data_IF_983912354751
#
_entry.id   IF_983912354751
#
_cell.length_a   1.000
_cell.length_b   1.000
_cell.length_c   1.000
_cell.angle_alpha   90.00
_cell.angle_beta   90.00
_cell.angle_gamma   90.00
#
_symmetry.space_group_name_H-M   'P 1'
#
loop_
_entity.id
_entity.type
_entity.pdbx_description
1 polymer ?
#
# COMPACT_ATOMS: atom_id res chain seq x y z
N UNK A 1 -41.41 38.42 -2.03
CA UNK A 1 -41.50 40.60 -1.19
C UNK A 1 -40.56 40.35 -0.51
N UNK A 2 -40.27 41.27 -0.27
CA UNK A 2 -39.11 41.72 0.58
C UNK A 2 -37.66 41.05 0.54
N UNK A 3 -36.39 40.97 0.93
CA UNK A 3 -35.47 42.68 0.46
C UNK A 3 -35.61 43.16 2.81
N UNK A 4 -34.27 42.90 2.94
CA UNK A 4 -33.22 43.81 2.99
C UNK A 4 -32.15 43.59 3.75
N UNK A 5 -30.37 43.51 2.78
CA UNK A 5 -29.86 44.02 3.59
C UNK A 5 -29.17 43.79 5.21
N UNK A 6 -27.72 43.21 5.10
CA UNK A 6 -27.14 43.96 6.76
C UNK A 6 -25.21 43.22 6.39
N UNK A 7 -24.55 44.01 6.00
CA UNK A 7 -23.36 44.29 5.52
C UNK A 7 -22.84 44.63 7.00
N UNK A 8 -22.01 44.01 7.68
CA UNK A 8 -21.30 44.14 8.57
C UNK A 8 -19.71 43.16 9.28
N UNK A 9 -18.70 44.52 7.75
CA UNK A 9 -17.33 44.19 8.18
C UNK A 9 -16.73 44.90 8.99
N UNK A 10 -15.82 43.75 10.27
CA UNK A 10 -15.25 44.38 10.83
C UNK A 10 -14.27 43.40 10.99
N UNK A 11 -13.15 43.67 10.03
CA UNK A 11 -11.39 43.25 10.20
C UNK A 11 -10.83 43.48 11.79
N UNK A 12 -10.35 42.48 12.31
CA UNK A 12 -9.05 42.39 12.94
C UNK A 12 -8.40 41.25 13.23
N UNK A 13 -7.49 41.39 12.06
CA UNK A 13 -6.35 41.58 12.12
C UNK A 13 -5.16 40.28 13.47
N UNK A 14 -5.07 39.59 12.92
CA UNK A 14 -4.10 38.33 13.37
C UNK A 14 -2.79 38.14 12.59
N UNK A 15 -1.78 39.09 13.00
CA UNK A 15 -0.42 38.39 12.22
C UNK A 15 -0.26 36.93 12.00
N UNK A 16 -0.62 36.36 10.83
CA UNK A 16 -0.01 34.88 10.50
C UNK A 16 0.52 34.71 9.69
N UNK A 17 2.00 34.65 9.32
CA UNK A 17 2.55 34.45 8.17
C UNK A 17 1.88 33.61 6.96
N UNK A 18 2.28 34.45 5.94
CA UNK A 18 1.23 34.57 4.79
C UNK A 18 1.65 32.99 3.96
N UNK A 19 0.47 32.34 3.92
CA UNK A 19 0.52 31.64 2.37
C UNK A 19 -0.75 31.76 1.93
N UNK A 20 -0.77 32.04 0.57
CA UNK A 20 -1.81 32.42 0.00
C UNK A 20 -2.35 31.67 -0.77
N UNK A 21 -3.74 31.67 -0.75
CA UNK A 21 -4.34 31.32 -1.79
C UNK A 21 -5.04 30.35 -1.87
N UNK A 22 -6.54 29.69 -1.62
CA UNK A 22 -7.60 29.43 -2.92
C UNK A 22 -8.43 28.22 -2.09
N UNK A 23 -9.34 29.13 -1.87
CA UNK A 23 -11.06 28.25 -1.89
C UNK A 23 -10.99 27.51 -3.25
N UNK A 24 -11.65 26.40 -3.27
CA UNK A 24 -11.93 25.81 -4.15
C UNK A 24 -12.74 24.29 -3.29
N UNK A 25 -13.95 24.56 -3.12
CA UNK A 25 -15.13 23.44 -3.25
C UNK A 25 -14.66 22.35 -4.25
N UNK A 26 -14.07 21.08 -4.04
CA UNK A 26 -13.34 20.46 -4.92
C UNK A 26 -13.34 18.72 -4.18
N UNK A 27 -14.29 17.85 -4.59
CA UNK A 27 -13.84 16.59 -4.28
C UNK A 27 -12.65 16.27 -3.13
N UNK A 28 -13.03 15.70 -2.02
CA UNK A 28 -12.17 14.51 -1.20
C UNK A 28 -11.69 13.42 -1.87
N UNK A 29 -10.68 13.63 -2.72
CA UNK A 29 -10.08 12.28 -3.51
C UNK A 29 -8.81 12.81 -2.69
N UNK A 30 -8.51 12.11 -1.78
CA UNK A 30 -7.29 12.35 -1.24
C UNK A 30 -6.78 10.93 -1.80
N UNK A 31 -5.33 10.85 -2.70
CA UNK A 31 -4.23 10.14 -2.51
C UNK A 31 -3.47 11.49 -2.67
N UNK A 32 -2.39 11.29 -2.33
CA UNK A 32 -0.74 11.73 -2.81
C UNK A 32 -0.99 13.09 -2.32
N UNK A 33 -0.67 13.24 -1.05
CA UNK A 33 0.24 14.05 -0.73
C UNK A 33 1.77 13.20 -0.93
N UNK A 34 2.75 13.35 -1.88
CA UNK A 34 4.13 13.07 -1.92
C UNK A 34 4.32 13.21 -0.53
N UNK A 35 4.07 12.76 0.52
CA UNK A 35 5.39 13.18 1.31
C UNK A 35 6.52 12.07 1.10
N UNK A 36 7.81 12.44 1.38
CA UNK A 36 8.51 11.40 1.28
C UNK A 36 8.31 10.35 2.06
N UNK A 37 8.95 9.14 1.08
CA UNK A 37 8.71 7.66 1.54
C UNK A 37 9.30 7.67 2.69
N UNK A 38 8.35 7.29 3.94
CA UNK A 38 9.04 6.99 5.15
C UNK A 38 9.66 5.88 5.34
N UNK A 39 10.85 6.24 5.52
CA UNK A 39 12.10 4.90 5.65
C UNK A 39 12.31 4.71 7.01
N UNK A 40 11.70 5.13 7.95
CA UNK A 40 11.31 4.52 9.21
C UNK A 40 11.00 2.98 9.60
N UNK A 41 11.23 2.48 10.32
CA UNK A 41 11.37 1.10 11.03
C UNK A 41 9.73 0.88 10.61
N UNK A 42 8.80 2.02 11.10
CA UNK A 42 7.80 2.63 11.55
C UNK A 42 6.55 2.06 10.16
N UNK A 43 7.38 2.89 9.39
CA UNK A 43 7.02 3.38 7.48
C UNK A 43 6.63 1.91 7.09
N UNK A 44 8.01 1.66 6.96
CA UNK A 44 8.18 0.05 6.58
C UNK A 44 7.29 -1.03 7.12
N UNK A 45 6.96 -1.07 8.49
CA UNK A 45 6.36 -1.88 8.86
C UNK A 45 4.60 -2.01 8.67
N UNK A 46 3.68 -0.28 8.74
CA UNK A 46 2.80 0.24 8.07
C UNK A 46 2.52 -0.40 5.87
N UNK A 47 3.78 0.00 5.72
CA UNK A 47 3.99 -0.57 4.35
C UNK A 47 3.42 -2.81 4.36
N UNK A 48 3.90 -2.90 4.93
CA UNK A 48 3.85 -4.53 5.06
C UNK A 48 2.59 -4.90 5.47
N UNK A 49 1.83 -4.53 6.68
CA UNK A 49 1.06 -4.62 6.96
C UNK A 49 -0.43 -4.54 6.05
N UNK A 50 0.08 -3.13 5.09
CA UNK A 50 -0.93 -2.91 4.55
C UNK A 50 -1.42 -3.68 3.51
N UNK A 51 -0.43 -4.52 2.81
CA UNK A 51 -0.04 -4.97 1.59
C UNK A 51 -0.36 -6.35 1.96
N UNK A 52 -0.05 -6.73 3.44
CA UNK A 52 -0.26 -8.29 4.01
C UNK A 52 -1.77 -8.50 4.18
N UNK A 53 -2.66 -7.32 4.17
CA UNK A 53 -3.88 -6.94 4.81
C UNK A 53 -4.81 -7.25 3.50
N UNK A 54 -4.40 -6.14 2.35
CA UNK A 54 -4.46 -6.38 1.10
C UNK A 54 -4.47 -7.94 0.46
N UNK A 55 -3.33 -8.69 0.39
CA UNK A 55 -3.10 -9.98 0.09
C UNK A 55 -4.11 -11.00 0.96
N UNK A 56 -4.30 -10.98 2.17
CA UNK A 56 -5.35 -11.63 2.96
C UNK A 56 -6.48 -11.24 2.11
N UNK A 57 -7.11 -10.34 2.26
CA UNK A 57 -8.33 -9.83 1.41
C UNK A 57 -8.25 -10.66 -0.28
N UNK A 58 -7.09 -10.32 -0.28
CA UNK A 58 -7.36 -11.14 -2.35
C UNK A 58 -7.42 -12.67 -1.63
N UNK A 59 -6.30 -13.36 -1.21
CA UNK A 59 -6.76 -14.39 -0.86
C UNK A 59 -8.13 -15.56 -0.75
N UNK A 60 -9.02 -14.26 0.57
CA UNK A 60 -10.21 -14.55 0.76
C UNK A 60 -11.08 -14.56 -0.04
N UNK A 61 -11.15 -14.02 -1.41
CA UNK A 61 -11.83 -13.87 -2.50
C UNK A 61 -10.95 -15.28 -3.65
N UNK A 62 -10.52 -15.62 -3.54
CA UNK A 62 -9.60 -16.50 -4.53
C UNK A 62 -8.86 -18.03 -3.53
N UNK A 63 -10.64 -18.44 -3.59
CA UNK A 63 -10.01 -19.98 -2.79
C UNK A 63 -9.32 -21.06 -2.97
N UNK A 64 -8.68 -20.89 -4.59
CA UNK A 64 -7.71 -21.83 -5.34
C UNK A 64 -6.47 -21.48 -4.72
N UNK A 65 -6.29 -19.83 -4.74
CA UNK A 65 -5.13 -19.35 -4.08
C UNK A 65 -4.43 -19.85 -2.65
N UNK A 66 -5.72 -19.24 -1.70
CA UNK A 66 -5.53 -19.26 -0.65
C UNK A 66 -5.18 -20.84 -0.58
N UNK A 67 -5.62 -21.89 -0.57
CA UNK A 67 -5.51 -23.39 -0.17
C UNK A 67 -3.80 -23.19 -0.67
N UNK A 68 -3.54 -23.00 -2.15
CA UNK A 68 -1.92 -22.78 -1.59
C UNK A 68 -1.11 -22.26 -0.94
N UNK A 69 -1.65 -21.49 -1.39
CA UNK A 69 -0.41 -20.49 0.14
C UNK A 69 -0.64 -21.04 1.74
N UNK A 70 -1.97 -21.33 1.87
CA UNK A 70 -1.75 -22.42 3.53
C UNK A 70 -1.24 -23.61 3.50
N UNK A 71 -1.37 -24.26 2.31
CA UNK A 71 -0.52 -25.53 2.53
C UNK A 71 0.82 -25.13 2.36
N UNK A 72 1.59 -24.35 1.43
CA UNK A 72 3.32 -23.51 1.59
C UNK A 72 3.80 -23.53 3.13
N UNK A 73 2.71 -22.47 3.85
CA UNK A 73 2.82 -22.17 4.68
C UNK A 73 3.71 -23.42 5.71
N UNK A 74 2.99 -24.22 5.76
CA UNK A 74 3.84 -25.90 6.21
C UNK A 74 5.00 -26.64 5.69
N UNK A 75 4.60 -26.46 4.40
CA UNK A 75 5.85 -27.23 3.78
C UNK A 75 7.33 -26.82 3.55
N UNK A 76 8.12 -27.48 3.19
CA UNK A 76 9.45 -27.09 3.02
C UNK A 76 9.67 -26.58 2.38
N UNK A 77 10.74 -24.88 2.85
CA UNK A 77 10.43 -23.99 1.37
C UNK A 77 10.94 -24.42 -0.21
N UNK A 78 11.35 -25.61 -0.63
CA UNK A 78 11.80 -25.54 -2.08
C UNK A 78 10.45 -26.21 -2.60
N UNK A 79 9.64 -27.21 -2.21
CA UNK A 79 8.42 -27.42 -1.57
C UNK A 79 7.47 -26.57 -1.72
N UNK A 80 7.04 -25.37 -1.39
CA UNK A 80 6.41 -24.44 -0.73
C UNK A 80 6.07 -23.88 -2.14
N UNK A 81 7.57 -23.73 -2.57
CA UNK A 81 7.90 -22.48 -3.95
C UNK A 81 7.50 -23.07 -5.26
N UNK A 82 8.00 -24.50 -4.95
CA UNK A 82 7.24 -25.05 -6.45
C UNK A 82 5.40 -25.32 -6.65
N UNK A 83 4.86 -25.48 -5.28
CA UNK A 83 3.59 -25.47 -5.58
C UNK A 83 3.48 -24.14 -5.74
N UNK A 84 3.52 -23.23 -5.29
CA UNK A 84 3.22 -21.54 -5.48
C UNK A 84 3.36 -21.61 -6.49
N UNK A 85 4.35 -21.71 -7.35
CA UNK A 85 5.08 -21.79 -8.66
C UNK A 85 3.95 -22.46 -9.73
N UNK A 86 3.50 -23.41 -9.89
CA UNK A 86 2.64 -24.73 -10.47
C UNK A 86 1.55 -23.94 -10.50
N UNK A 87 0.86 -23.47 -9.79
CA UNK A 87 -0.31 -22.57 -9.39
C UNK A 87 -0.51 -21.47 -9.96
N UNK A 88 0.45 -20.36 -10.37
CA UNK A 88 0.24 -19.07 -10.45
C UNK A 88 0.86 -19.35 -12.24
N UNK A 89 1.66 -20.38 -12.53
CA UNK A 89 2.11 -20.47 -14.14
C UNK A 89 0.58 -21.13 -14.53
N UNK A 90 -0.64 -21.68 -14.08
CA UNK A 90 -1.73 -21.93 -14.23
C UNK A 90 -2.60 -20.93 -14.35
N UNK A 91 -2.91 -20.24 -13.02
CA UNK A 91 -2.86 -18.85 -13.14
C UNK A 91 -2.59 -17.82 -13.46
N UNK A 92 -2.35 -17.27 -14.65
CA UNK A 92 -1.78 -15.86 -14.84
C UNK A 92 -2.31 -14.77 -14.47
N UNK A 93 -3.57 -14.63 -14.30
CA UNK A 93 -3.98 -13.01 -14.33
C UNK A 93 -4.45 -13.44 -12.74
N UNK A 94 -4.20 -14.18 -11.79
CA UNK A 94 -4.02 -14.27 -10.28
C UNK A 94 -2.54 -13.84 -10.15
N UNK A 95 -1.38 -14.24 -10.55
CA UNK A 95 -0.09 -13.85 -10.97
C UNK A 95 0.00 -12.46 -10.61
N UNK A 96 -0.32 -12.15 -11.77
CA UNK A 96 -0.52 -10.45 -11.83
C UNK A 96 -1.30 -9.67 -11.17
N UNK A 97 -2.39 -10.20 -10.52
CA UNK A 97 -3.20 -9.31 -9.19
C UNK A 97 -2.22 -9.25 -8.12
N UNK A 98 -1.78 -10.70 -7.35
CA UNK A 98 -1.19 -10.50 -6.28
C UNK A 98 0.13 -10.05 -6.48
N UNK A 99 0.99 -10.34 -7.46
CA UNK A 99 2.25 -9.12 -7.97
C UNK A 99 1.83 -7.69 -7.64
N UNK A 100 0.67 -7.00 -7.95
CA UNK A 100 0.12 -5.63 -8.02
C UNK A 100 -0.12 -5.32 -6.48
N UNK A 101 -0.44 -6.45 -5.82
CA UNK A 101 -0.79 -5.90 -4.38
C UNK A 101 0.38 -5.85 -3.31
N UNK A 102 1.59 -6.66 -3.99
CA UNK A 102 2.89 -6.89 -3.50
C UNK A 102 3.49 -5.81 -3.59
N UNK A 103 3.50 -5.37 -5.00
CA UNK A 103 4.59 -4.13 -5.48
C UNK A 103 4.81 -3.04 -4.54
N UNK A 104 3.89 -2.31 -3.66
CA UNK A 104 4.51 -1.42 -2.55
C UNK A 104 5.53 -1.53 -1.54
N UNK A 105 5.66 -3.22 -1.15
CA UNK A 105 6.85 -3.80 -0.50
C UNK A 105 7.95 -3.32 -1.22
N UNK A 106 8.05 -4.33 -2.73
CA UNK A 106 9.55 -3.84 -3.80
C UNK A 106 9.60 -2.12 -3.74
N UNK A 107 8.60 -1.66 -3.93
CA UNK A 107 8.58 -0.47 -4.11
C UNK A 107 9.80 0.88 -2.79
N UNK A 108 8.74 0.65 -1.61
CA UNK A 108 9.43 0.78 -0.18
C UNK A 108 11.03 -0.20 -0.51
N UNK A 109 11.44 -0.93 -0.56
CA UNK A 109 12.65 -1.25 -0.54
C UNK A 109 13.79 -0.42 -1.09
N UNK A 110 13.15 -0.67 -2.66
CA UNK A 110 14.16 0.43 -3.58
C UNK A 110 14.03 2.27 -3.11
N UNK A 111 12.98 2.52 -2.74
CA UNK A 111 13.02 4.02 -2.49
C UNK A 111 13.77 4.23 -0.89
N UNK A 112 13.71 3.40 -0.13
CA UNK A 112 14.68 3.63 1.38
C UNK A 112 15.69 2.86 1.28
N UNK A 113 16.04 2.11 0.05
CA UNK A 113 17.72 1.50 -0.10
C UNK A 113 18.07 0.50 1.17
N UNK A 114 16.89 0.06 1.75
CA UNK A 114 16.80 -0.73 2.52
C UNK A 114 16.45 -1.94 1.95
N UNK A 115 16.81 -3.28 2.46
CA UNK A 115 16.33 -4.31 2.82
C UNK A 115 15.22 -4.56 4.14
N UNK A 116 14.54 -3.36 3.66
CA UNK A 116 13.79 -2.49 5.00
C UNK A 116 12.85 -3.72 5.86
N UNK A 117 12.48 -4.60 5.21
CA UNK A 117 12.34 -6.22 5.95
C UNK A 117 13.20 -6.71 6.87
N UNK A 118 13.14 -6.85 7.96
CA UNK A 118 13.61 -8.32 8.93
C UNK A 118 14.30 -9.03 7.64
N UNK A 119 15.36 -9.48 7.84
CA UNK A 119 16.31 -10.38 6.91
C UNK A 119 15.56 -11.43 6.51
N UNK A 120 14.79 -12.69 7.46
CA UNK A 120 13.34 -13.44 6.84
C UNK A 120 12.60 -12.72 6.11
N UNK A 121 12.13 -12.06 6.58
CA UNK A 121 11.12 -11.45 5.47
C UNK A 121 11.43 -11.06 4.09
N UNK A 122 13.00 -10.53 3.99
CA UNK A 122 13.72 -9.78 2.82
C UNK A 122 13.70 -11.58 1.87
N UNK A 123 14.34 -12.64 2.30
CA UNK A 123 14.70 -13.49 1.79
C UNK A 123 13.58 -14.29 1.15
N UNK A 124 12.16 -14.05 1.87
CA UNK A 124 11.10 -14.52 1.44
C UNK A 124 10.67 -13.57 0.25
N UNK A 125 10.77 -12.16 0.18
CA UNK A 125 9.82 -11.78 -0.46
C UNK A 125 10.81 -12.08 -2.14
N UNK A 126 12.20 -12.04 -1.69
CA UNK A 126 12.87 -12.50 -3.16
C UNK A 126 12.60 -13.82 -3.77
N UNK A 127 12.67 -14.67 -3.18
CA UNK A 127 12.45 -16.02 -3.68
C UNK A 127 11.06 -15.94 -4.05
N UNK A 128 9.98 -15.62 -3.74
CA UNK A 128 8.51 -15.06 -4.19
C UNK A 128 8.99 -14.46 -5.65
N UNK A 129 9.79 -13.20 -5.88
CA UNK A 129 9.93 -12.32 -6.97
C UNK A 129 11.08 -12.72 -7.98
N UNK A 130 11.54 -13.63 -8.19
CA UNK A 130 12.49 -14.14 -8.47
C UNK A 130 12.21 -15.54 -9.83
N UNK A 131 10.17 -15.66 -9.30
CA UNK A 131 9.79 -16.60 -10.42
C UNK A 131 9.32 -17.58 -9.63
#
# INVERSE_FOLDING_TARGET
MSKAHGFTMIRRFGLGAGLLGATAAGLVVAPSASAAPDCSPAGVSNTVNSVTGSAQQYLAAHPGANAVVNQAIGAPRPQAAADVRSYFTAHPQEYYELRGILAPIGETQRQCQTTGLPPELASAYAEFMAG
#
